data_IF_741636771579
#
_entry.id   IF_741636771579
#
_cell.length_a   1.000
_cell.length_b   1.000
_cell.length_c   1.000
_cell.angle_alpha   90.00
_cell.angle_beta   90.00
_cell.angle_gamma   90.00
#
_symmetry.space_group_name_H-M   'P 1'
#
loop_
_entity.id
_entity.type
_entity.pdbx_description
1 polymer ?
#
# COMPACT_ATOMS: atom_id res chain seq x y z
N UNK A 1 15.91 13.92 -30.61
CA UNK A 1 16.99 13.87 -31.11
C UNK A 1 17.86 14.59 -31.36
N UNK A 2 19.16 14.28 -30.86
CA UNK A 2 20.40 15.02 -30.25
C UNK A 2 20.57 15.83 -31.58
N UNK A 3 21.33 17.28 -31.16
CA UNK A 3 21.79 17.49 -32.21
C UNK A 3 22.52 17.76 -32.81
N UNK A 4 23.94 17.12 -32.53
CA UNK A 4 24.61 16.51 -33.09
C UNK A 4 24.52 15.66 -34.44
N UNK A 5 23.66 14.89 -34.06
CA UNK A 5 22.95 13.69 -34.84
C UNK A 5 22.19 14.69 -36.31
N UNK A 6 21.27 15.63 -35.75
CA UNK A 6 20.87 16.51 -36.70
C UNK A 6 21.82 17.60 -37.27
N UNK A 7 22.84 18.06 -36.74
CA UNK A 7 24.01 18.96 -37.60
C UNK A 7 24.86 18.66 -38.25
N UNK A 8 25.54 17.41 -38.00
CA UNK A 8 26.32 16.79 -38.84
C UNK A 8 26.15 15.20 -39.73
N UNK A 9 25.09 14.80 -39.40
CA UNK A 9 24.18 13.73 -39.66
C UNK A 9 25.11 12.39 -39.42
N UNK A 10 24.36 11.73 -38.82
CA UNK A 10 24.45 10.25 -37.60
C UNK A 10 25.68 9.48 -38.60
N UNK A 11 25.62 9.29 -40.12
CA UNK A 11 26.65 8.98 -40.61
C UNK A 11 27.59 9.65 -41.47
N UNK A 12 28.03 11.20 -40.88
CA UNK A 12 29.09 11.51 -41.17
C UNK A 12 30.58 11.25 -40.71
N UNK A 13 31.88 11.26 -41.73
CA UNK A 13 32.83 10.78 -40.98
C UNK A 13 32.90 11.98 -39.85
N UNK A 14 33.18 13.18 -39.51
CA UNK A 14 32.67 14.01 -39.03
C UNK A 14 32.28 13.35 -37.31
N UNK A 15 31.18 12.98 -37.20
CA UNK A 15 30.60 12.29 -36.30
C UNK A 15 31.08 11.25 -35.98
N UNK A 16 31.40 9.95 -36.42
CA UNK A 16 32.09 8.90 -36.28
C UNK A 16 33.63 9.51 -35.82
N UNK A 17 34.75 10.13 -36.96
CA UNK A 17 35.85 10.37 -36.23
C UNK A 17 36.05 10.44 -35.00
N UNK A 18 34.93 11.84 -34.40
CA UNK A 18 35.57 12.06 -33.09
C UNK A 18 34.56 11.76 -31.88
N UNK A 19 33.37 10.39 -32.25
CA UNK A 19 33.76 9.62 -30.89
C UNK A 19 34.55 8.53 -31.41
N UNK A 20 35.16 8.21 -31.78
CA UNK A 20 36.32 7.52 -32.29
C UNK A 20 37.70 7.80 -31.43
N UNK A 21 37.51 8.78 -31.56
CA UNK A 21 39.13 9.80 -31.28
C UNK A 21 38.69 10.13 -29.37
N UNK A 22 37.59 10.10 -29.02
CA UNK A 22 37.17 10.38 -27.54
C UNK A 22 37.20 11.86 -27.31
N UNK A 23 36.94 12.63 -28.34
CA UNK A 23 36.80 13.64 -27.97
C UNK A 23 35.93 14.27 -27.42
N UNK A 24 35.16 13.12 -27.16
CA UNK A 24 33.79 14.05 -26.56
C UNK A 24 32.45 15.37 -26.88
N UNK A 25 33.04 15.67 -28.18
CA UNK A 25 32.67 17.31 -28.86
C UNK A 25 30.97 16.62 -29.21
N UNK A 26 30.74 15.60 -29.51
CA UNK A 26 29.20 15.50 -29.77
C UNK A 26 28.46 14.84 -28.33
N UNK A 27 29.08 14.85 -27.26
CA UNK A 27 28.21 14.48 -26.06
C UNK A 27 28.80 16.26 -25.27
N UNK A 28 29.46 16.83 -25.67
CA UNK A 28 29.45 18.19 -25.30
C UNK A 28 28.52 19.31 -26.05
N UNK A 29 28.54 19.38 -27.07
CA UNK A 29 27.09 19.81 -27.98
C UNK A 29 25.64 19.31 -27.75
N UNK A 30 25.69 18.51 -27.43
CA UNK A 30 24.17 17.59 -26.86
C UNK A 30 24.00 18.08 -25.58
N UNK A 31 24.67 17.91 -24.65
CA UNK A 31 24.97 18.47 -23.18
C UNK A 31 24.60 19.88 -23.18
N UNK A 32 25.17 21.15 -24.07
CA UNK A 32 24.62 22.20 -23.68
C UNK A 32 23.61 22.46 -24.77
N UNK A 33 23.35 22.09 -25.91
CA UNK A 33 22.88 22.58 -26.99
C UNK A 33 21.64 21.76 -27.07
N UNK A 34 21.68 20.41 -27.14
CA UNK A 34 20.55 19.63 -27.28
C UNK A 34 19.24 19.94 -26.55
N UNK A 35 18.15 19.40 -26.81
CA UNK A 35 17.13 18.87 -25.83
C UNK A 35 17.18 18.61 -24.46
N UNK A 36 17.24 19.69 -23.52
CA UNK A 36 16.92 19.03 -22.31
C UNK A 36 16.19 18.62 -22.11
N UNK A 37 16.34 17.29 -21.31
CA UNK A 37 15.55 16.65 -20.82
C UNK A 37 14.81 17.43 -19.86
N UNK A 38 13.74 17.15 -19.41
CA UNK A 38 12.63 18.22 -18.85
C UNK A 38 13.21 17.80 -17.17
N UNK A 39 13.68 18.78 -16.35
CA UNK A 39 14.29 18.34 -14.79
C UNK A 39 12.69 17.28 -14.29
N UNK A 40 13.64 16.62 -13.65
CA UNK A 40 13.06 15.21 -12.92
C UNK A 40 12.21 15.95 -11.84
N UNK A 41 10.78 15.23 -11.83
CA UNK A 41 10.32 15.82 -10.49
C UNK A 41 11.32 15.34 -8.99
N UNK A 42 10.96 16.62 -8.23
CA UNK A 42 11.72 16.60 -7.16
C UNK A 42 11.14 15.72 -5.88
N UNK A 43 11.69 15.32 -5.21
CA UNK A 43 11.08 14.46 -3.77
C UNK A 43 10.76 15.56 -2.78
N UNK A 44 9.78 15.25 -2.79
CA UNK A 44 8.45 16.86 -2.07
C UNK A 44 7.77 17.40 -3.05
N UNK A 45 7.86 17.32 -4.14
CA UNK A 45 7.15 18.37 -4.76
C UNK A 45 6.13 17.91 -5.21
N UNK A 46 5.45 16.60 -5.03
CA UNK A 46 4.08 16.52 -4.82
C UNK A 46 3.28 16.62 -3.43
N UNK A 47 3.84 17.29 -2.91
CA UNK A 47 3.27 17.42 -1.01
C UNK A 47 2.64 18.56 -1.30
N UNK A 48 3.30 19.96 -2.17
CA UNK A 48 3.06 20.86 -2.32
C UNK A 48 1.52 20.76 -3.09
N UNK A 49 0.56 21.68 -2.80
CA UNK A 49 -0.87 22.03 -3.49
C UNK A 49 -0.63 23.28 -4.03
N UNK A 50 -1.33 22.97 -5.40
CA UNK A 50 -1.38 23.81 -6.84
C UNK A 50 -2.73 24.28 -7.21
N UNK A 51 -2.83 25.48 -8.01
CA UNK A 51 -4.47 25.64 -8.72
C UNK A 51 -3.98 26.28 -10.02
N UNK A 52 -2.72 25.40 -10.92
CA UNK A 52 -2.29 26.33 -12.26
C UNK A 52 -2.67 25.12 -13.17
N UNK A 53 -2.95 25.19 -14.21
CA UNK A 53 -3.23 24.52 -15.34
C UNK A 53 -1.80 24.18 -15.38
N UNK A 54 -1.88 22.74 -16.25
CA UNK A 54 -0.93 21.99 -17.13
C UNK A 54 0.13 21.18 -15.54
N UNK A 55 -0.20 20.99 -14.66
CA UNK A 55 0.30 20.50 -13.70
C UNK A 55 -0.34 18.53 -13.67
N UNK A 56 1.06 18.14 -13.81
CA UNK A 56 0.98 16.70 -13.68
C UNK A 56 -0.01 15.59 -12.92
N UNK A 57 -0.43 14.80 -13.34
CA UNK A 57 -1.46 14.25 -12.68
C UNK A 57 -1.09 13.33 -12.07
N UNK A 58 -0.30 13.37 -10.63
CA UNK A 58 0.27 11.99 -10.05
C UNK A 58 -0.57 10.81 -9.99
N UNK A 59 0.21 9.74 -10.57
CA UNK A 59 0.38 7.98 -10.43
C UNK A 59 0.87 7.93 -9.35
N UNK A 60 -0.07 7.06 -8.56
CA UNK A 60 0.29 6.29 -7.20
C UNK A 60 0.12 5.02 -7.40
N UNK A 61 1.59 4.65 -6.46
CA UNK A 61 0.92 2.57 -6.32
C UNK A 61 1.34 2.50 -4.57
N UNK A 62 0.18 1.84 -4.05
CA UNK A 62 0.26 1.34 -2.74
C UNK A 62 -0.17 2.51 -1.65
N UNK A 63 0.55 2.69 -0.96
CA UNK A 63 0.22 3.90 -0.04
C UNK A 63 1.07 4.94 0.28
N UNK A 64 0.53 5.96 -0.06
CA UNK A 64 1.74 7.48 -0.37
C UNK A 64 1.23 8.46 0.22
N UNK A 65 2.22 9.34 0.90
CA UNK A 65 1.97 10.05 1.72
C UNK A 65 3.27 10.93 1.47
N UNK A 66 3.21 12.32 1.25
CA UNK A 66 2.11 12.98 1.44
C UNK A 66 1.75 13.55 0.03
N UNK A 67 0.44 14.26 -0.48
CA UNK A 67 0.00 14.35 -1.89
C UNK A 67 -0.57 15.78 -1.52
N UNK A 68 -0.29 16.79 -2.18
CA UNK A 68 -0.97 18.24 -2.43
C UNK A 68 -2.39 18.13 -2.75
N UNK A 69 -2.20 17.90 -4.24
CA UNK A 69 -3.45 17.65 -5.24
C UNK A 69 -3.25 19.52 -6.01
N UNK A 70 -4.03 19.55 -6.72
CA UNK A 70 -4.17 20.68 -7.57
C UNK A 70 -5.94 21.16 -7.05
N UNK A 71 -6.38 22.61 -6.58
CA UNK A 71 -7.47 22.91 -7.40
C UNK A 71 -8.16 23.16 -8.79
N UNK A 72 -9.65 21.93 -8.77
CA UNK A 72 -9.76 21.85 -9.84
C UNK A 72 -11.06 22.30 -10.46
N UNK A 73 -11.80 23.31 -9.48
CA UNK A 73 -13.05 24.02 -9.50
C UNK A 73 -12.88 24.44 -8.56
N UNK A 74 -13.16 25.63 -8.75
CA UNK A 74 -13.40 26.97 -7.29
C UNK A 74 -14.38 28.04 -7.81
N UNK A 75 -15.92 28.48 -6.87
CA UNK A 75 -16.41 29.15 -6.67
C UNK A 75 -14.98 30.41 -6.42
N UNK A 76 -16.38 31.53 -6.75
CA UNK A 76 -15.75 33.03 -6.14
C UNK A 76 -15.80 33.33 -4.46
N UNK A 77 -15.74 33.41 -3.92
CA UNK A 77 -15.52 33.55 -2.20
C UNK A 77 -17.19 34.53 -1.92
N UNK A 78 -18.29 34.17 -1.47
CA UNK A 78 -19.35 34.40 -0.90
C UNK A 78 -19.42 35.30 0.31
N UNK A 79 -20.05 35.88 0.75
CA UNK A 79 -19.64 36.88 2.04
C UNK A 79 -21.13 36.78 2.55
N UNK A 80 -21.11 36.16 3.76
CA UNK A 80 -22.42 35.92 4.33
C UNK A 80 -23.13 36.24 5.11
N UNK A 81 -23.97 37.48 5.82
CA UNK A 81 -23.77 37.47 7.60
C UNK A 81 -24.62 36.36 8.17
N UNK A 82 -24.35 36.08 9.45
CA UNK A 82 -24.50 35.09 9.95
C UNK A 82 -24.55 36.24 11.16
N UNK A 83 -26.11 35.24 11.77
CA UNK A 83 -25.93 36.29 13.51
C UNK A 83 -25.34 35.04 14.37
N UNK A 84 -24.83 36.25 15.32
CA UNK A 84 -24.12 35.32 16.19
C UNK A 84 -24.68 35.89 17.33
N UNK A 85 -25.22 35.26 18.45
CA UNK A 85 -25.82 35.38 20.05
C UNK A 85 -24.85 35.48 20.44
N UNK A 86 -23.90 36.96 21.29
CA UNK A 86 -23.32 37.15 22.25
C UNK A 86 -24.14 36.70 23.41
N UNK A 87 -23.78 36.00 24.34
CA UNK A 87 -24.36 36.12 25.93
C UNK A 87 -23.74 36.83 26.58
N UNK A 88 -24.51 37.86 26.86
CA UNK A 88 -23.81 39.25 27.60
C UNK A 88 -24.03 38.82 28.96
N UNK A 89 -22.86 38.36 29.44
CA UNK A 89 -22.24 38.48 31.29
C UNK A 89 -22.37 39.37 31.67
N UNK A 90 -23.42 40.09 32.34
CA UNK A 90 -23.44 41.68 33.25
C UNK A 90 -24.62 41.08 34.40
N UNK A 91 -24.25 41.29 35.58
CA UNK A 91 -25.25 41.64 36.57
C UNK A 91 -26.12 42.28 36.52
N UNK A 92 -27.21 42.38 35.45
CA UNK A 92 -28.16 43.79 35.14
C UNK A 92 -29.06 43.62 33.94
N UNK A 93 -29.70 42.96 33.83
CA UNK A 93 -30.95 43.21 32.59
C UNK A 93 -30.17 43.29 31.17
N UNK A 94 -29.19 43.04 30.47
CA UNK A 94 -28.91 43.25 29.19
C UNK A 94 -28.96 42.31 28.75
N UNK A 95 -30.25 42.75 27.45
CA UNK A 95 -30.98 41.90 26.59
C UNK A 95 -29.59 40.99 25.32
N UNK A 96 -29.99 40.09 24.83
CA UNK A 96 -29.07 39.21 23.92
C UNK A 96 -28.56 40.41 23.00
N UNK A 97 -27.10 40.74 22.52
CA UNK A 97 -26.74 41.78 21.65
C UNK A 97 -26.61 40.75 20.64
N UNK A 98 -27.34 40.47 19.51
CA UNK A 98 -27.51 39.89 18.24
C UNK A 98 -26.27 40.97 17.67
N UNK A 99 -25.40 40.23 17.13
CA UNK A 99 -24.00 40.72 16.64
C UNK A 99 -23.95 40.06 15.08
N UNK A 100 -24.19 40.76 14.11
CA UNK A 100 -24.22 40.19 12.83
C UNK A 100 -22.75 40.39 12.16
N UNK A 101 -21.94 39.26 12.53
CA UNK A 101 -20.78 38.70 11.90
C UNK A 101 -20.70 38.69 10.20
N UNK A 102 -19.88 38.99 9.67
CA UNK A 102 -19.51 38.54 8.17
C UNK A 102 -18.48 37.14 8.13
N UNK A 103 -19.19 36.70 7.59
CA UNK A 103 -18.55 34.92 7.53
C UNK A 103 -18.36 34.85 5.72
N UNK A 104 -17.59 34.46 5.83
CA UNK A 104 -16.85 34.17 4.03
C UNK A 104 -16.68 32.69 3.69
N UNK A 105 -17.42 31.98 2.24
CA UNK A 105 -18.00 30.88 2.25
C UNK A 105 -17.40 30.60 1.16
N UNK A 106 -17.28 29.24 0.88
CA UNK A 106 -16.45 29.31 -0.61
C UNK A 106 -16.95 27.79 -1.16
N UNK A 107 -17.33 27.05 -1.68
CA UNK A 107 -17.00 25.85 -2.46
C UNK A 107 -16.28 25.48 -3.69
N UNK A 108 -15.20 24.51 -3.45
CA UNK A 108 -14.45 24.60 -4.24
C UNK A 108 -13.89 22.77 -4.14
N UNK A 109 -12.87 22.26 -5.72
CA UNK A 109 -12.71 21.23 -5.52
C UNK A 109 -11.35 20.80 -5.85
N UNK A 110 -10.45 19.62 -5.06
CA UNK A 110 -9.23 19.44 -5.41
C UNK A 110 -8.56 18.14 -6.17
N UNK A 111 -8.24 17.96 -7.28
CA UNK A 111 -7.89 16.84 -7.58
C UNK A 111 -6.52 16.24 -7.06
N UNK A 112 -6.61 15.08 -6.48
CA UNK A 112 -5.53 14.60 -5.55
C UNK A 112 -4.58 13.64 -6.24
N UNK A 113 -5.30 12.48 -7.59
CA UNK A 113 -4.08 11.57 -8.19
C UNK A 113 -5.11 11.34 -9.32
N UNK A 114 -4.63 10.24 -10.07
CA UNK A 114 -5.49 9.42 -10.96
C UNK A 114 -5.85 8.48 -10.36
N UNK A 115 -7.07 8.03 -10.67
CA UNK A 115 -8.32 7.22 -10.01
C UNK A 115 -8.26 5.81 -10.72
N UNK A 116 -8.47 4.70 -10.56
CA UNK A 116 -9.50 4.75 -9.41
C UNK A 116 -8.47 4.31 -8.36
N UNK A 117 -8.95 5.08 -7.40
CA UNK A 117 -7.72 4.70 -5.54
C UNK A 117 -9.15 3.90 -4.73
N UNK A 118 -8.21 3.11 -3.83
CA UNK A 118 -8.64 2.04 -3.34
C UNK A 118 -9.39 2.73 -2.13
N UNK A 119 -9.14 3.84 -1.44
CA UNK A 119 -9.37 4.76 -0.24
C UNK A 119 -8.73 5.76 -0.02
N UNK A 120 -9.01 6.92 0.50
CA UNK A 120 -8.37 8.08 0.81
C UNK A 120 -8.29 7.56 2.58
N UNK A 121 -6.87 7.30 3.17
CA UNK A 121 -6.71 6.76 4.36
C UNK A 121 -6.67 7.90 5.07
N UNK A 122 -5.87 9.16 4.98
CA UNK A 122 -5.93 10.14 5.85
C UNK A 122 -5.79 11.72 5.19
N UNK A 123 -6.42 12.84 5.63
CA UNK A 123 -6.29 14.04 4.95
C UNK A 123 -5.91 14.87 6.25
N UNK A 124 -5.23 16.05 5.81
CA UNK A 124 -4.78 17.55 6.66
C UNK A 124 -5.57 18.30 6.28
N UNK A 125 -6.16 19.61 6.61
CA UNK A 125 -5.60 21.03 6.33
C UNK A 125 -5.20 21.66 7.10
N UNK A 126 -3.90 22.81 6.43
CA UNK A 126 -3.59 23.27 7.20
C UNK A 126 -2.32 22.63 8.27
N UNK A 127 -2.22 21.34 7.75
CA UNK A 127 -1.40 20.31 8.67
C UNK A 127 -1.63 19.60 9.92
N UNK A 128 -2.99 20.17 10.30
CA UNK A 128 -4.18 19.03 11.18
C UNK A 128 -4.52 18.33 10.37
N UNK A 129 -5.04 16.85 11.39
CA UNK A 129 -5.76 15.95 10.70
C UNK A 129 -6.75 16.28 11.06
N UNK A 130 -8.04 15.89 9.86
CA UNK A 130 -9.03 16.26 10.20
C UNK A 130 -9.75 14.78 9.28
N UNK A 131 -9.52 14.22 8.67
CA UNK A 131 -10.04 12.83 8.51
C UNK A 131 -8.97 11.84 8.61
N UNK A 132 -9.24 10.14 9.27
CA UNK A 132 -8.55 9.05 9.47
C UNK A 132 -9.29 7.95 9.43
N UNK A 133 -9.14 7.28 8.14
CA UNK A 133 -10.19 6.00 7.90
C UNK A 133 -9.38 4.63 8.14
N UNK A 134 -8.13 4.85 9.30
CA UNK A 134 -7.84 3.37 10.03
C UNK A 134 -8.69 2.82 10.94
N UNK A 135 -9.79 3.11 10.57
CA UNK A 135 -10.38 2.69 12.37
C UNK A 135 -9.93 2.84 13.52
N UNK A 136 -9.56 4.05 13.94
CA UNK A 136 -9.03 4.63 15.52
C UNK A 136 -9.92 5.61 15.96
N UNK A 137 -9.96 5.12 17.18
CA UNK A 137 -11.41 6.13 17.77
C UNK A 137 -11.68 7.53 17.61
N UNK A 138 -9.78 7.83 17.22
CA UNK A 138 -9.79 9.41 16.99
C UNK A 138 -10.90 9.97 15.32
N UNK A 139 -10.95 8.76 14.04
CA UNK A 139 -11.45 9.14 13.39
C UNK A 139 -12.96 8.48 13.16
N UNK A 140 -13.63 7.92 14.27
CA UNK A 140 -14.74 7.93 14.26
C UNK A 140 -15.33 8.53 14.94
N UNK A 141 -14.88 9.76 15.81
CA UNK A 141 -15.66 10.80 15.86
C UNK A 141 -15.82 12.04 14.82
N UNK A 142 -14.42 12.09 14.42
CA UNK A 142 -13.79 13.32 13.65
C UNK A 142 -14.52 12.86 11.68
N UNK A 143 -14.77 11.81 11.42
CA UNK A 143 -14.66 11.64 10.35
C UNK A 143 -16.11 11.69 9.74
N UNK A 144 -17.60 11.63 10.88
CA UNK A 144 -18.64 12.11 10.24
C UNK A 144 -18.99 13.47 10.22
N UNK A 145 -18.20 14.36 11.21
CA UNK A 145 -18.23 15.82 11.00
C UNK A 145 -17.86 16.48 9.75
N UNK A 146 -16.48 15.57 9.27
CA UNK A 146 -15.88 16.20 8.03
C UNK A 146 -16.23 15.64 6.87
N UNK A 147 -16.83 14.86 6.96
CA UNK A 147 -17.72 13.97 5.58
C UNK A 147 -19.43 15.02 5.70
N UNK A 148 -19.77 15.72 6.63
CA UNK A 148 -21.03 16.76 6.33
C UNK A 148 -20.33 17.92 5.40
N UNK A 149 -19.20 18.36 5.44
CA UNK A 149 -19.03 19.26 4.49
C UNK A 149 -18.07 18.86 3.39
N UNK A 150 -17.46 17.59 3.35
CA UNK A 150 -16.87 17.69 2.49
C UNK A 150 -17.31 15.93 1.71
N UNK A 151 -17.22 15.68 -0.04
CA UNK A 151 -17.32 14.67 -0.47
C UNK A 151 -15.88 14.12 -1.05
N UNK A 152 -15.93 12.89 -1.08
CA UNK A 152 -14.73 12.12 -1.49
C UNK A 152 -15.01 11.34 -2.62
N UNK A 153 -14.38 11.62 -4.17
CA UNK A 153 -14.55 11.06 -4.95
C UNK A 153 -13.54 9.92 -4.82
N UNK A 154 -13.52 8.92 -5.32
CA UNK A 154 -12.39 7.75 -5.81
C UNK A 154 -11.91 7.62 -7.35
N UNK A 155 -12.42 8.52 -7.77
CA UNK A 155 -12.19 8.58 -9.14
C UNK A 155 -12.13 7.47 -10.83
N UNK A 156 -13.31 6.96 -10.04
CA UNK A 156 -13.72 5.55 -10.77
C UNK A 156 -14.10 5.94 -12.12
N UNK A 157 -14.28 5.39 -13.53
CA UNK A 157 -14.62 5.59 -14.65
C UNK A 157 -16.04 5.58 -15.05
N UNK A 158 -17.25 5.32 -13.87
CA UNK A 158 -18.37 5.36 -14.23
C UNK A 158 -19.10 6.46 -13.42
N UNK A 159 -18.05 7.13 -12.11
CA UNK A 159 -18.32 8.27 -11.63
C UNK A 159 -19.25 9.04 -12.34
N UNK A 160 -20.27 10.14 -11.53
CA UNK A 160 -20.70 11.46 -11.66
C UNK A 160 -20.31 12.52 -11.86
N UNK A 161 -20.44 13.37 -12.05
CA UNK A 161 -20.51 14.94 -11.59
C UNK A 161 -21.08 15.09 -10.17
N UNK A 162 -19.94 16.28 -9.33
CA UNK A 162 -20.70 16.27 -8.21
C UNK A 162 -22.35 17.28 -8.31
N UNK A 163 -23.12 16.71 -7.36
CA UNK A 163 -24.50 17.33 -7.42
C UNK A 163 -24.33 18.92 -6.70
N UNK A 164 -23.34 18.88 -6.02
CA UNK A 164 -23.01 20.31 -5.60
C UNK A 164 -22.15 21.24 -5.76
N UNK A 165 -21.74 20.64 -6.66
CA UNK A 165 -20.77 21.41 -8.05
C UNK A 165 -21.92 22.43 -9.36
N UNK A 166 -22.80 20.80 -9.38
CA UNK A 166 -23.71 21.35 -10.02
C UNK A 166 -24.99 22.19 -9.64
N UNK A 167 -24.88 21.91 -8.65
CA UNK A 167 -25.97 23.12 -8.30
C UNK A 167 -25.62 24.30 -8.04
N UNK A 168 -23.78 25.17 -8.37
CA UNK A 168 -23.54 26.25 -8.21
C UNK A 168 -23.37 26.32 -9.72
N UNK A 169 -23.17 25.67 -10.90
CA UNK A 169 -23.01 25.74 -12.13
C UNK A 169 -23.78 25.25 -13.28
N UNK A 170 -24.67 24.41 -12.53
CA UNK A 170 -25.97 23.92 -13.70
C UNK A 170 -25.47 22.81 -13.84
N UNK A 171 -26.57 21.73 -13.76
CA UNK A 171 -26.65 19.71 -14.83
C UNK A 171 -26.08 20.01 -15.86
N UNK A 172 -24.88 19.76 -16.26
CA UNK A 172 -24.20 19.10 -17.38
C UNK A 172 -23.22 19.98 -17.61
N UNK A 173 -22.95 21.01 -16.57
CA UNK A 173 -21.80 21.93 -17.21
C UNK A 173 -20.47 21.65 -15.84
N UNK A 174 -20.78 20.69 -15.32
CA UNK A 174 -19.57 20.04 -14.15
C UNK A 174 -18.97 19.03 -14.92
N UNK A 175 -17.62 18.53 -14.95
CA UNK A 175 -16.99 17.75 -15.45
C UNK A 175 -17.23 16.88 -14.55
N UNK A 176 -17.36 15.06 -14.85
CA UNK A 176 -17.13 14.07 -13.51
C UNK A 176 -15.85 14.36 -13.16
N UNK A 177 -14.70 14.17 -13.30
CA UNK A 177 -13.29 14.15 -13.49
C UNK A 177 -13.22 12.23 -13.23
N UNK A 178 -13.76 12.28 -14.32
CA UNK A 178 -13.58 10.68 -14.31
C UNK A 178 -11.84 10.28 -14.60
N UNK A 179 -11.77 8.98 -13.65
CA UNK A 179 -10.15 8.62 -13.66
C UNK A 179 -9.35 9.73 -12.66
N UNK A 180 -9.90 10.75 -12.29
CA UNK A 180 -9.37 11.33 -11.01
C UNK A 180 -10.28 10.96 -9.97
N UNK A 181 -9.30 11.13 -8.70
CA UNK A 181 -9.67 10.92 -7.30
C UNK A 181 -9.64 12.43 -6.97
N UNK A 182 -10.56 12.85 -6.43
CA UNK A 182 -10.93 14.19 -5.98
C UNK A 182 -11.68 14.68 -4.84
N UNK A 183 -11.76 15.42 -3.89
CA UNK A 183 -12.87 15.80 -2.79
C UNK A 183 -13.48 17.01 -3.18
N UNK A 184 -14.17 17.49 -3.03
CA UNK A 184 -15.25 18.69 -3.09
C UNK A 184 -15.30 19.09 -1.28
N UNK A 185 -15.59 20.34 -1.30
CA UNK A 185 -15.75 21.24 0.23
C UNK A 185 -17.04 22.15 -0.23
N UNK A 186 -17.97 21.72 0.65
CA UNK A 186 -19.14 22.55 0.03
C UNK A 186 -19.40 23.67 1.13
N UNK A 187 -19.31 24.91 0.48
CA UNK A 187 -19.99 25.67 1.38
C UNK A 187 -18.95 25.87 2.66
N UNK A 188 -18.15 25.99 2.58
CA UNK A 188 -16.84 25.71 3.83
C UNK A 188 -16.73 27.28 4.70
N UNK A 189 -16.88 27.22 5.94
CA UNK A 189 -16.23 28.35 6.34
C UNK A 189 -14.90 28.81 6.60
N UNK A 190 -14.75 29.93 5.69
CA UNK A 190 -12.94 30.35 5.38
C UNK A 190 -13.03 31.59 5.90
N UNK A 191 -13.80 32.24 6.70
CA UNK A 191 -13.64 33.60 7.31
C UNK A 191 -12.59 33.99 8.45
N UNK A 192 -11.79 32.96 9.02
CA UNK A 192 -10.43 33.39 9.41
C UNK A 192 -9.43 33.37 8.14
N UNK A 193 -9.76 32.52 7.13
CA UNK A 193 -8.87 32.81 6.33
C UNK A 193 -8.87 33.81 4.91
N UNK A 194 -10.24 34.90 5.32
CA UNK A 194 -10.41 35.80 4.36
C UNK A 194 -10.75 35.00 2.94
N UNK A 195 -11.16 33.92 2.85
CA UNK A 195 -11.74 33.18 1.66
C UNK A 195 -10.69 32.58 0.64
N UNK A 196 -9.10 32.72 1.58
CA UNK A 196 -8.56 31.56 0.73
C UNK A 196 -9.13 30.09 1.14
N UNK A 197 -8.47 29.46 0.25
CA UNK A 197 -8.39 27.90 0.42
C UNK A 197 -7.49 27.66 1.26
N UNK A 198 -7.65 26.42 1.65
CA UNK A 198 -6.94 25.82 2.92
C UNK A 198 -5.94 24.69 2.42
N UNK A 199 -4.54 24.71 2.81
CA UNK A 199 -3.17 23.48 2.17
C UNK A 199 -3.97 22.20 2.94
N UNK A 200 -4.68 20.96 1.98
CA UNK A 200 -4.27 20.39 2.08
C UNK A 200 -3.33 19.09 1.91
N UNK A 201 -3.49 18.29 2.49
CA UNK A 201 -2.49 16.92 2.28
C UNK A 201 -3.53 15.61 2.49
N UNK A 202 -2.69 14.80 1.35
CA UNK A 202 -3.89 13.62 1.40
C UNK A 202 -2.49 12.90 1.74
N UNK A 203 -3.13 11.45 1.96
CA UNK A 203 -2.63 9.71 2.29
C UNK A 203 -3.20 9.21 1.42
N UNK A 204 -3.25 8.53 -0.05
CA UNK A 204 -3.99 8.04 -0.36
C UNK A 204 -3.99 6.16 -0.90
N UNK A 205 -4.42 5.60 -0.83
CA UNK A 205 -4.52 3.69 -1.12
C UNK A 205 -4.55 3.93 -2.30
N UNK A 206 -4.02 3.19 -3.52
CA UNK A 206 -4.29 2.51 -4.51
C UNK A 206 -4.22 1.08 -5.02
N UNK A 207 -4.58 0.13 -4.67
CA UNK A 207 -4.37 -0.96 -5.11
C UNK A 207 -4.80 -1.90 -6.62
N UNK A 208 -5.54 -1.47 -7.21
CA UNK A 208 -6.16 -1.66 -8.17
C UNK A 208 -5.30 -2.08 -9.19
N UNK A 209 -5.13 -3.33 -10.12
CA UNK A 209 -4.49 -3.35 -11.43
C UNK A 209 -3.05 -4.47 -11.24
N UNK A 210 -3.10 -4.57 -9.71
CA UNK A 210 -1.73 -5.71 -9.34
C UNK A 210 -2.22 -7.18 -10.02
N UNK A 211 -2.21 -7.94 -10.94
CA UNK A 211 -1.51 -8.95 -11.01
C UNK A 211 -0.24 -9.15 -10.68
N UNK A 212 -0.34 -9.79 -9.27
CA UNK A 212 0.97 -9.91 -8.46
C UNK A 212 1.75 -10.96 -9.68
N UNK A 213 2.45 -10.43 -10.40
CA UNK A 213 3.67 -11.21 -11.02
C UNK A 213 4.20 -12.31 -10.33
N UNK A 214 4.35 -11.73 -9.15
CA UNK A 214 5.00 -12.62 -7.70
C UNK A 214 4.45 -12.33 -6.59
N UNK A 215 4.70 -13.49 -5.81
CA UNK A 215 3.11 -13.22 -4.24
C UNK A 215 4.16 -11.99 -3.60
N UNK A 216 3.21 -11.54 -2.46
CA UNK A 216 3.62 -10.31 -1.60
C UNK A 216 4.72 -10.63 -0.70
N UNK A 217 5.38 -10.28 -0.98
CA UNK A 217 6.80 -10.43 0.48
C UNK A 217 6.14 -9.87 1.60
N UNK A 218 5.86 -10.68 2.65
CA UNK A 218 5.52 -10.37 4.04
C UNK A 218 6.75 -8.86 4.99
N UNK A 219 6.22 -8.05 5.32
CA UNK A 219 7.47 -6.98 5.81
C UNK A 219 7.94 -7.27 6.63
N UNK A 220 7.61 -8.02 7.76
CA UNK A 220 7.86 -9.40 8.76
C UNK A 220 7.72 -10.56 8.87
N UNK A 221 9.59 -11.35 9.03
CA UNK A 221 9.58 -12.40 8.48
C UNK A 221 10.33 -13.62 10.07
N UNK A 222 9.82 -14.14 10.18
CA UNK A 222 10.36 -14.98 11.33
C UNK A 222 10.96 -15.89 10.20
N UNK A 223 12.51 -15.78 9.99
CA UNK A 223 13.33 -16.58 9.64
C UNK A 223 13.15 -18.26 9.59
N UNK A 224 13.31 -18.83 10.58
CA UNK A 224 12.91 -20.02 10.89
C UNK A 224 11.96 -20.38 12.55
N UNK A 225 11.89 -21.47 12.29
CA UNK A 225 10.83 -22.12 13.87
C UNK A 225 10.97 -23.31 14.03
N UNK A 226 12.54 -23.59 14.96
CA UNK A 226 12.85 -25.45 15.10
C UNK A 226 12.14 -26.09 16.59
N UNK A 227 11.67 -27.09 16.59
CA UNK A 227 10.97 -27.44 17.37
C UNK A 227 12.49 -28.61 18.04
N UNK A 228 12.94 -28.58 19.34
CA UNK A 228 13.48 -29.47 19.72
C UNK A 228 12.69 -30.54 20.73
N UNK A 229 13.31 -31.61 21.04
CA UNK A 229 12.30 -31.79 22.70
C UNK A 229 11.98 -31.45 23.69
N UNK A 230 11.15 -30.21 23.94
CA UNK A 230 10.46 -29.40 24.58
C UNK A 230 9.12 -29.33 24.25
N UNK A 231 8.00 -29.79 24.59
CA UNK A 231 7.04 -29.43 24.34
C UNK A 231 6.34 -27.78 24.64
N UNK A 232 6.53 -27.79 23.08
CA UNK A 232 5.90 -25.99 22.62
C UNK A 232 4.37 -26.25 22.32
N UNK A 233 3.32 -26.36 23.27
CA UNK A 233 2.15 -26.24 23.54
C UNK A 233 1.76 -24.81 22.92
N UNK A 234 2.54 -23.94 22.28
CA UNK A 234 2.05 -22.46 21.73
C UNK A 234 1.29 -22.57 21.18
N UNK A 235 0.07 -21.94 20.67
CA UNK A 235 -0.57 -21.28 19.43
C UNK A 235 0.43 -20.18 18.60
N UNK A 236 1.10 -20.50 17.49
CA UNK A 236 1.49 -19.63 16.98
C UNK A 236 1.36 -18.94 15.28
N UNK A 237 1.10 -17.69 16.02
CA UNK A 237 0.55 -16.37 14.77
C UNK A 237 1.54 -16.07 14.27
N UNK A 238 1.98 -15.91 12.84
CA UNK A 238 3.10 -15.51 12.15
C UNK A 238 3.28 -15.92 11.02
N UNK A 239 3.84 -14.74 10.42
CA UNK A 239 4.46 -15.22 8.82
C UNK A 239 6.04 -15.74 9.04
N UNK A 240 6.13 -17.32 8.56
CA UNK A 240 7.44 -18.08 9.30
C UNK A 240 7.68 -18.79 7.44
N UNK A 241 9.15 -18.44 7.54
CA UNK A 241 9.66 -18.91 6.01
C UNK A 241 9.62 -20.10 6.16
N UNK A 242 10.65 -20.57 7.32
CA UNK A 242 10.40 -21.72 7.44
C UNK A 242 10.25 -22.94 8.53
N UNK A 243 9.42 -23.52 8.83
CA UNK A 243 9.56 -24.67 9.72
C UNK A 243 10.21 -25.77 9.86
N UNK A 244 10.98 -26.07 11.23
CA UNK A 244 11.73 -27.31 11.04
C UNK A 244 11.41 -28.10 12.41
N UNK A 245 11.93 -29.62 12.37
CA UNK A 245 11.44 -30.49 12.99
C UNK A 245 12.93 -31.13 13.35
N UNK A 246 13.89 -31.53 14.26
CA UNK A 246 14.92 -31.85 14.28
C UNK A 246 15.25 -32.74 15.60
N UNK A 247 16.15 -33.72 15.25
CA UNK A 247 16.86 -34.63 16.65
C UNK A 247 15.82 -35.40 17.42
N UNK A 248 14.24 -35.70 16.88
CA UNK A 248 13.27 -36.49 17.31
C UNK A 248 14.32 -37.84 17.53
N UNK A 249 13.91 -38.30 18.44
CA UNK A 249 14.05 -39.87 19.15
C UNK A 249 12.76 -40.54 19.77
N UNK A 250 12.94 -41.73 19.25
CA UNK A 250 11.41 -42.57 20.14
C UNK A 250 11.94 -44.31 20.49
N UNK A 251 12.06 -44.02 21.55
CA UNK A 251 12.62 -45.49 21.79
C UNK A 251 11.78 -46.60 21.51
N UNK A 252 10.02 -46.35 22.24
CA UNK A 252 9.03 -47.38 22.01
C UNK A 252 7.33 -46.26 22.06
N UNK A 253 6.16 -46.04 20.87
CA UNK A 253 5.25 -46.10 20.91
C UNK A 253 4.84 -45.55 19.56
N UNK A 254 4.06 -44.61 19.19
CA UNK A 254 3.40 -43.41 18.55
C UNK A 254 4.36 -42.05 18.64
N UNK A 255 4.11 -41.31 17.39
CA UNK A 255 4.34 -40.04 17.16
C UNK A 255 3.99 -39.70 16.51
N UNK A 256 2.89 -38.47 16.74
CA UNK A 256 2.18 -37.61 15.94
C UNK A 256 2.17 -36.59 15.97
N UNK A 257 1.68 -35.47 14.71
CA UNK A 257 1.13 -34.17 14.74
C UNK A 257 2.27 -33.15 16.05
N UNK A 258 3.62 -33.41 15.60
CA UNK A 258 4.88 -32.75 15.67
C UNK A 258 4.48 -31.46 15.81
N UNK A 259 4.46 -31.03 14.99
CA UNK A 259 4.35 -29.72 14.14
C UNK A 259 1.96 -28.87 13.86
N UNK A 260 1.89 -28.46 14.96
CA UNK A 260 0.23 -27.76 14.33
C UNK A 260 0.63 -25.98 13.67
N UNK A 261 -0.50 -26.41 13.24
CA UNK A 261 -0.69 -24.97 11.83
C UNK A 261 -0.32 -23.72 11.85
N UNK A 262 0.30 -23.90 10.78
CA UNK A 262 0.86 -22.52 10.14
C UNK A 262 -0.33 -21.81 9.35
N UNK A 263 -0.22 -20.63 8.79
CA UNK A 263 -0.97 -20.06 7.90
C UNK A 263 -0.27 -19.55 6.31
N UNK A 264 0.77 -19.63 6.43
CA UNK A 264 1.95 -19.33 5.52
C UNK A 264 3.02 -20.09 5.98
N UNK A 265 3.93 -20.63 4.96
CA UNK A 265 5.24 -21.52 5.09
C UNK A 265 5.98 -21.36 3.70
N UNK A 266 7.56 -21.27 3.54
CA UNK A 266 7.75 -21.21 2.12
C UNK A 266 8.74 -22.90 2.16
N UNK A 267 9.14 -23.20 3.23
CA UNK A 267 9.82 -24.51 3.16
C UNK A 267 9.43 -25.01 4.69
N UNK A 268 9.39 -26.12 4.69
CA UNK A 268 9.10 -27.18 5.71
C UNK A 268 10.20 -28.35 5.67
N UNK A 269 10.86 -28.81 6.66
CA UNK A 269 12.49 -28.94 6.63
C UNK A 269 12.07 -30.12 8.10
N UNK A 270 12.50 -31.14 8.04
CA UNK A 270 12.78 -32.65 8.99
C UNK A 270 14.06 -33.11 9.07
N UNK A 271 14.79 -33.19 10.37
CA UNK A 271 15.73 -33.99 10.02
C UNK A 271 16.19 -34.52 11.27
N UNK A 272 17.08 -35.50 11.46
CA UNK A 272 17.75 -36.71 12.55
C UNK A 272 16.25 -37.03 13.18
N UNK A 273 15.13 -37.55 12.55
CA UNK A 273 14.27 -38.42 13.02
C UNK A 273 14.79 -40.12 13.59
N UNK A 274 14.76 -40.64 14.43
CA UNK A 274 15.32 -41.98 14.53
C UNK A 274 13.96 -42.50 15.67
N UNK A 275 13.75 -44.11 15.06
CA UNK A 275 12.70 -44.64 15.75
C UNK A 275 13.23 -46.24 16.31
N UNK A 276 13.43 -46.18 17.55
CA UNK A 276 14.03 -47.58 17.83
C UNK A 276 12.75 -48.85 17.68
N UNK A 277 11.57 -48.84 18.19
CA UNK A 277 10.14 -49.28 18.18
C UNK A 277 9.26 -48.33 17.80
N UNK A 278 8.50 -48.40 17.06
CA UNK A 278 7.34 -47.85 17.19
C UNK A 278 6.79 -47.24 15.41
N UNK A 279 5.95 -46.41 15.37
CA UNK A 279 4.94 -46.02 14.28
C UNK A 279 4.36 -44.07 14.49
N UNK A 280 5.77 -43.80 13.02
CA UNK A 280 5.63 -41.84 12.26
C UNK A 280 4.93 -41.93 11.71
N UNK A 281 3.61 -41.16 11.75
CA UNK A 281 2.53 -40.80 10.90
C UNK A 281 3.10 -40.04 9.77
N UNK A 282 3.02 -38.76 11.08
CA UNK A 282 2.82 -37.16 10.01
C UNK A 282 3.76 -35.98 10.69
N UNK A 283 3.99 -35.27 10.32
CA UNK A 283 5.02 -34.37 10.87
C UNK A 283 4.25 -32.82 10.84
N UNK A 284 3.39 -32.84 9.83
CA UNK A 284 2.68 -31.44 9.72
C UNK A 284 1.28 -31.98 9.60
N UNK A 285 0.25 -31.49 10.95
CA UNK A 285 -0.91 -31.79 10.51
C UNK A 285 -2.05 -30.90 9.72
N UNK A 286 -1.86 -29.92 9.19
CA UNK A 286 -2.56 -28.62 8.46
C UNK A 286 -1.60 -27.24 8.10
N UNK A 287 -1.88 -27.29 6.87
CA UNK A 287 -1.19 -25.83 6.47
C UNK A 287 -2.50 -24.99 5.70
N UNK A 288 -2.97 -23.64 5.69
CA UNK A 288 -3.55 -23.21 5.07
C UNK A 288 -3.30 -22.88 3.31
N UNK A 289 -1.87 -22.83 3.17
CA UNK A 289 -1.30 -22.82 1.81
C UNK A 289 -0.18 -23.88 1.53
N UNK A 290 0.19 -24.46 0.37
CA UNK A 290 1.14 -25.67 0.34
C UNK A 290 2.60 -24.66 1.02
N UNK A 291 3.38 -24.96 1.23
CA UNK A 291 4.65 -25.04 1.00
C UNK A 291 5.74 -25.17 -0.30
N UNK A 292 6.69 -23.87 -0.55
CA UNK A 292 7.52 -24.02 -1.84
C UNK A 292 8.50 -25.04 -1.83
N UNK A 293 8.96 -25.38 -1.00
CA UNK A 293 9.84 -26.37 -0.41
C UNK A 293 9.57 -27.01 0.49
N UNK A 294 9.78 -28.81 0.24
CA UNK A 294 9.84 -30.11 1.43
C UNK A 294 11.46 -30.56 1.03
N UNK A 295 11.88 -30.56 2.52
CA UNK A 295 12.73 -31.27 2.57
C UNK A 295 12.89 -32.73 4.16
N UNK A 296 13.68 -33.51 4.02
CA UNK A 296 13.46 -34.38 4.98
C UNK A 296 15.05 -35.82 4.89
N UNK A 297 15.62 -35.03 5.70
CA UNK A 297 17.26 -35.63 6.30
C UNK A 297 17.34 -36.74 7.49
N UNK A 298 18.04 -37.75 7.00
CA UNK A 298 18.37 -38.36 8.42
C UNK A 298 17.24 -39.13 9.20
N UNK A 299 16.80 -39.90 8.07
CA UNK A 299 15.89 -40.65 9.12
C UNK A 299 15.85 -42.14 8.93
N UNK A 300 16.16 -42.67 10.41
CA UNK A 300 16.58 -44.19 10.60
C UNK A 300 15.59 -44.84 11.52
N UNK A 301 15.24 -45.70 11.41
CA UNK A 301 14.31 -47.02 11.91
C UNK A 301 14.93 -48.33 12.39
N UNK A 302 14.68 -48.59 13.40
CA UNK A 302 15.65 -50.00 13.74
C UNK A 302 14.39 -51.10 13.69
N UNK A 303 12.79 -50.53 14.31
CA UNK A 303 12.05 -51.91 14.01
C UNK A 303 10.60 -50.87 13.98
N UNK A 304 9.67 -51.45 13.07
CA UNK A 304 8.26 -50.70 13.17
C UNK A 304 8.11 -49.81 11.67
N UNK A 305 7.08 -49.37 11.18
CA UNK A 305 6.71 -48.66 10.23
C UNK A 305 6.73 -47.00 9.91
N UNK A 306 7.49 -47.21 9.39
CA UNK A 306 7.23 -45.79 8.21
C UNK A 306 6.00 -45.56 7.14
N UNK A 307 5.30 -44.69 7.88
CA UNK A 307 3.68 -44.53 6.63
C UNK A 307 3.79 -43.51 5.60
N UNK A 308 4.92 -42.44 6.05
CA UNK A 308 5.17 -41.18 4.85
C UNK A 308 6.40 -40.23 5.46
N UNK A 309 7.03 -40.39 4.53
CA UNK A 309 8.39 -39.09 4.41
C UNK A 309 8.17 -38.31 4.86
N UNK A 310 7.40 -37.81 3.35
CA UNK A 310 7.19 -36.20 3.21
C UNK A 310 5.62 -36.29 2.99
N UNK A 311 4.96 -35.37 2.84
CA UNK A 311 3.66 -34.78 2.93
C UNK A 311 3.60 -34.36 1.06
N UNK A 312 3.08 -35.12 0.23
CA UNK A 312 2.26 -34.93 -0.69
C UNK A 312 0.83 -34.10 -0.72
N UNK A 313 0.36 -33.03 -1.54
CA UNK A 313 -0.61 -32.36 -1.21
C UNK A 313 -1.33 -32.94 -2.77
N UNK A 314 -2.53 -33.62 -2.56
CA UNK A 314 -3.37 -33.57 -3.79
C UNK A 314 -3.99 -32.74 -4.65
N UNK A 315 -3.61 -31.37 -4.56
CA UNK A 315 -4.31 -30.30 -5.45
C UNK A 315 -3.21 -29.38 -5.70
N UNK A 316 -1.85 -29.49 -5.33
CA UNK A 316 -0.68 -28.84 -5.79
C UNK A 316 0.80 -29.33 -5.38
N UNK A 317 1.58 -29.34 -6.33
CA UNK A 317 3.32 -29.70 -5.78
C UNK A 317 3.77 -28.38 -6.20
N UNK A 318 4.58 -28.93 -4.78
CA UNK A 318 5.51 -28.05 -4.24
C UNK A 318 6.82 -28.15 -5.90
N UNK A 319 8.06 -26.69 -5.49
CA UNK A 319 8.40 -26.53 -6.27
C UNK A 319 9.59 -26.88 -6.28
N UNK A 320 10.54 -27.74 -4.94
CA UNK A 320 11.19 -28.49 -4.72
C UNK A 320 10.98 -29.54 -3.65
N UNK A 321 10.95 -30.70 -3.47
CA UNK A 321 10.81 -32.03 -3.13
C UNK A 321 12.72 -32.85 -2.76
N UNK A 322 12.95 -32.61 -1.67
CA UNK A 322 14.24 -33.53 -1.29
C UNK A 322 14.27 -34.60 -0.26
N UNK A 323 14.36 -35.67 -0.41
CA UNK A 323 14.63 -36.82 0.59
C UNK A 323 15.75 -37.12 0.75
N UNK A 324 16.77 -37.86 1.56
CA UNK A 324 18.26 -37.98 1.89
C UNK A 324 18.19 -38.72 3.05
N UNK A 325 19.27 -39.77 2.85
CA UNK A 325 19.78 -40.52 4.04
C UNK A 325 18.38 -41.32 5.02
N UNK A 326 17.24 -41.63 4.25
CA UNK A 326 16.35 -42.53 5.17
C UNK A 326 16.98 -44.41 5.23
N UNK A 327 16.53 -44.99 6.52
CA UNK A 327 17.07 -46.44 6.45
C UNK A 327 16.26 -46.55 6.92
N UNK A 328 15.72 -48.43 7.29
CA UNK A 328 14.96 -49.27 7.85
C UNK A 328 16.09 -50.16 7.62
N UNK A 329 16.08 -50.77 9.29
CA UNK A 329 16.72 -52.46 9.34
C UNK A 329 15.98 -53.24 9.53
N UNK A 330 14.61 -52.88 10.25
CA UNK A 330 13.58 -53.70 10.34
C UNK A 330 11.96 -53.00 9.93
N UNK A 331 11.06 -53.55 9.66
CA UNK A 331 9.60 -53.27 9.23
C UNK A 331 9.37 -52.64 8.16
N UNK A 332 8.20 -51.85 8.08
CA UNK A 332 7.66 -51.36 6.32
C UNK A 332 8.10 -49.91 6.53
N UNK A 333 8.57 -49.55 5.07
CA UNK A 333 8.28 -48.15 4.59
C UNK A 333 7.36 -48.29 3.62
N UNK A 334 6.68 -47.45 3.74
CA UNK A 334 5.42 -47.04 3.13
C UNK A 334 4.83 -45.61 2.09
#
# INVERSE_FOLDING_TARGET
MSLSASLFGRDSLIFKATNVLGLGLPGVLDKEFGPKDPDPQRLGELSAQTAKESEPRAIIWGRVRPIGGNIIHCQEPIKRMVKESTQGGGKGGGGKKETKVEHVFRTYAIGVCEGPITSFSRIWRNNKLVYDARGNEWGDVNNPVFLQAYRLYLGGWDQMPSPDLEAIWGVGNVPAYRGTAYIVAIDEDLTEMSGAVPQFQFEVERAEGFSLTSRVYPVEVIEAVESTPAKADAPWQGFTEALGSSGLSLEAGSLRDTLKKSSYLEALETSGLSIESGELRQTLKQSVVPPEALSSSGMSIQSGDLRRALISYLNYAPEGISSSGVSVTSGTLS
#
